data_IF_113789664325
#
_entry.id   IF_113789664325
#
_cell.length_a   1.000
_cell.length_b   1.000
_cell.length_c   1.000
_cell.angle_alpha   90.00
_cell.angle_beta   90.00
_cell.angle_gamma   90.00
#
_symmetry.space_group_name_H-M   'P 1'
#
loop_
_entity.id
_entity.type
_entity.pdbx_description
1 polymer ?
#
# COMPACT_ATOMS: atom_id res chain seq x y z
N UNK A 1 11.07 -9.34 14.84
CA UNK A 1 11.59 -10.70 14.26
C UNK A 1 12.46 -10.06 12.77
N UNK A 2 13.72 -9.42 12.57
CA UNK A 2 14.10 -9.08 11.63
C UNK A 2 14.44 -10.05 10.20
N UNK A 3 13.49 -9.53 9.22
CA UNK A 3 13.30 -10.40 8.08
C UNK A 3 14.97 -10.52 7.54
N UNK A 4 16.13 -9.69 7.62
CA UNK A 4 17.30 -9.96 6.98
C UNK A 4 18.08 -10.91 7.97
N UNK A 5 18.31 -12.72 7.64
CA UNK A 5 18.81 -13.38 8.77
C UNK A 5 20.04 -12.67 9.11
N UNK A 6 20.82 -11.89 8.57
CA UNK A 6 22.19 -11.19 8.53
C UNK A 6 22.16 -10.36 9.84
N UNK A 7 21.22 -9.64 10.85
CA UNK A 7 21.71 -8.55 11.70
C UNK A 7 22.58 -8.98 12.79
N UNK A 8 22.89 -9.91 12.81
CA UNK A 8 23.74 -10.74 14.15
C UNK A 8 24.43 -11.74 13.40
N UNK A 9 24.97 -11.41 12.00
CA UNK A 9 26.10 -11.97 10.84
C UNK A 9 26.55 -11.22 10.56
N UNK A 10 27.99 -10.50 10.63
CA UNK A 10 28.24 -9.79 9.59
C UNK A 10 29.11 -10.22 8.51
N UNK A 11 29.27 -11.15 8.62
CA UNK A 11 29.97 -11.85 7.01
C UNK A 11 28.48 -12.08 6.02
N UNK A 12 27.70 -12.67 6.67
CA UNK A 12 26.71 -12.86 5.70
C UNK A 12 25.57 -11.27 5.35
N UNK A 13 25.88 -10.16 6.28
CA UNK A 13 25.44 -9.17 5.76
C UNK A 13 26.08 -8.44 4.75
N UNK A 14 27.37 -8.71 4.97
CA UNK A 14 28.74 -7.76 3.81
C UNK A 14 28.22 -8.86 2.64
N UNK A 15 27.98 -10.21 2.55
CA UNK A 15 27.42 -10.54 1.44
C UNK A 15 26.28 -10.53 0.84
N UNK A 16 25.61 -10.28 1.56
CA UNK A 16 24.29 -9.51 0.71
C UNK A 16 24.14 -8.15 0.17
N UNK A 17 25.09 -7.21 1.17
CA UNK A 17 25.47 -6.10 -0.07
C UNK A 17 26.35 -5.83 -0.77
N UNK A 18 27.14 -7.25 -1.16
CA UNK A 18 27.61 -7.45 -1.73
C UNK A 18 26.68 -7.98 -3.21
N UNK A 19 25.91 -8.94 -2.84
CA UNK A 19 24.99 -9.33 -3.98
C UNK A 19 23.98 -8.54 -4.40
N UNK A 20 23.63 -7.72 -3.51
CA UNK A 20 22.66 -6.39 -3.68
C UNK A 20 23.29 -5.46 -4.66
N UNK A 21 24.52 -5.29 -4.81
CA UNK A 21 25.33 -5.33 -5.51
C UNK A 21 25.11 -5.20 -7.42
N UNK A 22 25.59 -6.59 -7.26
CA UNK A 22 26.04 -7.43 -8.10
C UNK A 22 24.43 -7.03 -8.92
N UNK A 23 23.15 -7.48 -8.03
CA UNK A 23 21.63 -7.73 -8.47
C UNK A 23 21.53 -6.06 -9.41
N UNK A 24 22.10 -5.22 -8.80
CA UNK A 24 21.90 -3.43 -9.66
C UNK A 24 21.97 -3.44 -10.65
N UNK A 25 23.87 -3.91 -10.73
CA UNK A 25 25.37 -3.33 -11.59
C UNK A 25 25.18 -4.03 -12.70
N UNK A 26 25.22 -5.99 -11.97
CA UNK A 26 25.81 -6.72 -12.67
C UNK A 26 24.76 -8.06 -12.98
N UNK A 27 23.81 -7.89 -13.15
CA UNK A 27 22.90 -9.20 -13.08
C UNK A 27 23.05 -10.34 -14.15
N UNK A 28 24.32 -9.95 -14.80
CA UNK A 28 24.70 -11.22 -15.81
C UNK A 28 26.01 -12.06 -14.86
N UNK A 29 26.93 -11.33 -13.58
CA UNK A 29 27.82 -12.04 -12.78
C UNK A 29 26.81 -12.85 -11.39
N UNK A 30 25.47 -13.09 -11.85
CA UNK A 30 24.48 -13.41 -10.29
C UNK A 30 24.90 -15.03 -9.54
N UNK A 31 25.21 -15.59 -10.47
CA UNK A 31 25.76 -17.03 -10.42
C UNK A 31 27.17 -16.86 -9.62
N UNK A 32 28.05 -16.00 -9.45
CA UNK A 32 29.67 -15.65 -8.90
C UNK A 32 29.29 -15.01 -7.53
N UNK A 33 28.91 -16.10 -6.75
CA UNK A 33 28.37 -15.28 -5.33
C UNK A 33 29.16 -16.49 -4.33
N UNK A 34 29.71 -17.59 -4.88
CA UNK A 34 30.98 -18.02 -3.91
C UNK A 34 30.20 -19.18 -2.93
N UNK A 35 28.85 -19.79 -3.04
CA UNK A 35 27.77 -20.87 -2.38
C UNK A 35 27.63 -21.74 -3.72
N UNK A 36 27.36 -22.66 -2.80
CA UNK A 36 26.63 -23.74 -3.47
C UNK A 36 25.11 -23.66 -3.66
N UNK A 37 24.61 -24.35 -4.47
CA UNK A 37 23.05 -24.33 -5.07
C UNK A 37 22.34 -24.19 -3.42
N UNK A 38 22.63 -25.43 -2.69
CA UNK A 38 22.13 -25.62 -1.37
C UNK A 38 22.24 -24.54 -0.15
N UNK A 39 23.36 -24.21 -0.05
CA UNK A 39 24.11 -23.14 0.87
C UNK A 39 23.57 -21.81 0.43
N UNK A 40 23.15 -21.16 -1.09
CA UNK A 40 22.78 -20.43 -1.80
C UNK A 40 21.01 -19.98 -0.97
N UNK A 41 20.38 -20.88 -1.60
CA UNK A 41 18.86 -20.96 -1.08
C UNK A 41 18.52 -21.00 0.51
N UNK A 42 19.54 -21.88 1.48
CA UNK A 42 19.21 -21.78 2.69
C UNK A 42 19.75 -21.11 3.43
N UNK A 43 21.12 -19.74 3.42
CA UNK A 43 21.15 -19.41 3.97
C UNK A 43 20.44 -17.60 3.62
N UNK A 44 19.51 -17.55 2.87
CA UNK A 44 18.58 -16.44 3.08
C UNK A 44 19.55 -14.95 1.96
N UNK A 45 20.13 -15.65 1.21
CA UNK A 45 21.25 -14.60 0.81
C UNK A 45 20.36 -13.85 -0.49
N UNK A 46 20.28 -14.48 -1.83
CA UNK A 46 18.79 -14.06 -2.39
C UNK A 46 17.85 -13.05 -1.74
N UNK A 47 17.09 -13.73 -0.59
CA UNK A 47 16.23 -12.78 -0.24
C UNK A 47 16.88 -11.52 0.64
N UNK A 48 17.36 -11.70 1.46
CA UNK A 48 18.19 -10.32 2.27
C UNK A 48 18.50 -9.83 1.35
N UNK A 49 19.37 -9.71 0.00
CA UNK A 49 19.62 -8.93 -1.26
C UNK A 49 18.34 -8.31 -2.04
N UNK A 50 17.49 -8.86 -1.98
CA UNK A 50 16.00 -8.58 -2.61
C UNK A 50 15.53 -7.33 -1.75
N UNK A 51 15.52 -7.91 -0.46
CA UNK A 51 15.19 -6.88 0.26
C UNK A 51 16.22 -5.77 0.52
N UNK A 52 16.95 -5.36 0.53
CA UNK A 52 17.85 -4.67 0.77
C UNK A 52 18.03 -3.83 -1.07
N UNK A 53 18.04 -4.68 -1.80
CA UNK A 53 17.77 -3.40 -3.37
C UNK A 53 16.33 -2.61 -2.69
N UNK A 54 14.73 -3.72 -2.52
CA UNK A 54 13.99 -2.98 -2.69
C UNK A 54 14.10 -1.86 -1.39
N UNK A 55 14.89 -1.82 -0.25
CA UNK A 55 15.17 -1.10 1.21
C UNK A 55 15.31 0.37 0.60
N UNK A 56 16.25 0.42 -0.70
CA UNK A 56 17.26 1.40 -0.99
C UNK A 56 16.56 2.07 -2.16
N UNK A 57 15.17 1.28 -2.76
CA UNK A 57 14.33 2.21 -3.31
C UNK A 57 13.55 2.68 -2.88
N UNK A 58 13.39 2.46 -1.77
CA UNK A 58 11.84 3.23 -0.41
C UNK A 58 12.55 4.28 -0.33
N UNK A 59 11.28 4.99 0.22
CA UNK A 59 11.41 6.42 1.00
C UNK A 59 12.24 5.79 2.49
N UNK A 60 12.77 7.05 2.97
CA UNK A 60 13.21 6.55 4.61
C UNK A 60 11.48 6.35 5.29
N UNK A 61 11.92 6.38 6.18
CA UNK A 61 10.45 6.27 7.11
C UNK A 61 10.32 7.81 7.66
N UNK A 62 11.56 8.36 8.04
CA UNK A 62 11.37 9.75 8.09
C UNK A 62 10.89 10.46 6.87
N UNK A 63 11.29 10.61 5.59
CA UNK A 63 11.07 11.15 4.48
C UNK A 63 9.21 10.48 3.94
N UNK A 64 9.29 9.67 4.43
CA UNK A 64 7.18 9.08 4.40
C UNK A 64 6.54 10.18 5.16
N UNK A 65 7.33 10.11 6.21
CA UNK A 65 6.64 10.62 7.39
C UNK A 65 6.47 12.49 7.31
N UNK A 66 7.72 12.78 6.48
CA UNK A 66 7.73 14.49 6.45
C UNK A 66 6.59 14.76 4.88
N UNK A 67 6.43 13.79 4.14
CA UNK A 67 5.63 13.96 2.74
C UNK A 67 4.18 13.46 3.38
N UNK A 68 3.89 12.82 4.11
CA UNK A 68 2.32 12.78 4.98
C UNK A 68 2.13 14.00 5.56
N UNK A 69 2.74 14.07 6.31
CA UNK A 69 2.65 15.63 7.92
C UNK A 69 2.21 16.81 6.34
N UNK A 70 3.02 17.46 5.63
CA UNK A 70 2.80 18.07 4.61
C UNK A 70 1.43 18.10 3.98
N UNK A 71 1.09 16.64 3.45
CA UNK A 71 -0.42 16.99 3.07
C UNK A 71 -1.21 16.84 3.94
N UNK A 72 -1.45 16.22 5.21
CA UNK A 72 -2.59 16.53 6.53
C UNK A 72 -2.01 17.69 6.65
N UNK A 73 -1.30 18.53 6.37
CA UNK A 73 -0.96 20.34 6.88
C UNK A 73 -2.10 20.74 5.82
N UNK A 74 -1.70 20.57 4.97
CA UNK A 74 -2.40 21.22 3.54
C UNK A 74 -3.77 20.73 3.52
N UNK A 75 -4.43 19.96 3.84
CA UNK A 75 -5.52 19.46 3.83
C UNK A 75 -6.20 20.29 5.10
N UNK A 76 -5.51 20.40 6.24
CA UNK A 76 -6.11 21.07 7.56
C UNK A 76 -6.33 22.78 7.71
N UNK A 77 -4.94 23.06 6.73
CA UNK A 77 -5.13 24.85 5.94
C UNK A 77 -6.36 25.19 5.19
N UNK A 78 -6.57 23.77 4.54
CA UNK A 78 -7.91 23.80 3.15
C UNK A 78 -8.95 24.04 4.41
N UNK A 79 -9.17 23.67 4.83
CA UNK A 79 -10.54 22.91 6.53
C UNK A 79 -10.96 21.87 5.37
N UNK A 80 -10.34 20.89 4.82
CA UNK A 80 -10.73 19.47 4.58
C UNK A 80 -11.01 18.40 5.55
N UNK A 81 -10.44 18.80 6.49
CA UNK A 81 -10.35 17.83 7.53
C UNK A 81 -10.41 18.67 9.00
N UNK A 82 -10.44 18.59 9.76
CA UNK A 82 -10.27 19.49 11.20
C UNK A 82 -9.70 19.39 11.91
N UNK A 83 -8.41 17.99 11.53
CA UNK A 83 -7.05 18.43 12.29
C UNK A 83 -6.53 16.60 12.07
N UNK A 84 -5.30 16.67 13.01
CA UNK A 84 -5.02 15.32 12.78
C UNK A 84 -3.72 15.46 13.73
N UNK A 85 -3.38 13.98 14.20
CA UNK A 85 -1.98 13.90 15.23
C UNK A 85 -1.29 12.66 14.44
N UNK A 86 -0.16 12.81 14.68
CA UNK A 86 0.66 11.72 14.65
C UNK A 86 0.63 10.71 16.12
N UNK A 87 0.52 9.79 15.62
CA UNK A 87 0.42 8.56 17.33
C UNK A 87 2.04 8.35 17.83
N UNK A 88 2.59 8.32 18.73
CA UNK A 88 3.57 7.72 19.47
C UNK A 88 3.97 6.17 18.82
N UNK A 89 5.30 5.81 18.68
CA UNK A 89 5.85 4.48 17.78
C UNK A 89 5.15 3.23 18.35
N UNK A 90 4.98 3.15 19.75
CA UNK A 90 3.87 2.00 20.25
C UNK A 90 2.56 1.79 19.54
N UNK A 91 2.05 2.48 18.83
CA UNK A 91 0.33 2.55 18.38
C UNK A 91 0.58 1.81 16.99
N UNK A 92 -0.52 1.23 16.97
CA UNK A 92 -0.62 0.04 15.76
C UNK A 92 -1.02 1.24 14.90
N UNK A 93 -1.62 1.90 14.53
CA UNK A 93 -1.72 3.31 13.37
C UNK A 93 -0.52 4.46 13.54
N UNK A 94 -0.34 5.08 12.93
CA UNK A 94 0.62 6.08 12.61
C UNK A 94 0.45 7.58 12.86
N UNK A 95 -1.07 7.80 12.31
CA UNK A 95 -2.24 9.09 12.32
C UNK A 95 -3.52 8.97 12.46
N UNK A 96 -3.92 10.02 13.46
CA UNK A 96 -5.13 9.98 13.53
C UNK A 96 -5.64 11.49 13.34
N UNK A 97 -6.70 11.34 11.81
CA UNK A 97 -7.44 12.12 11.78
C UNK A 97 -9.18 12.53 11.88
N UNK A 98 -9.11 14.14 12.70
CA UNK A 98 -10.55 14.48 12.98
C UNK A 98 -10.73 14.80 11.95
N UNK A 99 -12.20 14.51 11.62
CA UNK A 99 -13.03 14.72 10.09
C UNK A 99 -14.07 15.99 10.79
N UNK A 100 -14.38 16.40 9.76
CA UNK A 100 -15.33 17.67 10.06
C UNK A 100 -16.43 17.17 10.53
N UNK A 101 -17.32 16.03 9.96
CA UNK A 101 -18.20 15.70 10.66
C UNK A 101 -18.34 15.33 12.29
N UNK A 102 -16.69 15.41 12.85
CA UNK A 102 -16.63 14.83 14.45
C UNK A 102 -16.47 13.74 14.46
N UNK A 103 -16.06 12.70 13.45
CA UNK A 103 -15.60 11.37 13.23
C UNK A 103 -14.41 11.72 13.24
N UNK A 104 -13.77 10.09 13.78
CA UNK A 104 -12.31 10.09 13.53
C UNK A 104 -11.98 8.73 12.40
N UNK A 105 -10.83 9.33 12.03
CA UNK A 105 -10.25 8.14 10.48
C UNK A 105 -8.81 7.83 11.41
N UNK A 106 -8.44 6.87 10.98
CA UNK A 106 -6.97 6.51 11.37
C UNK A 106 -6.40 6.09 10.22
N UNK A 107 -4.99 6.29 10.16
CA UNK A 107 -3.78 6.26 8.48
C UNK A 107 -3.12 5.23 8.78
N UNK A 108 -2.64 4.65 8.82
CA UNK A 108 -1.99 3.53 8.62
C UNK A 108 -0.76 3.89 7.28
N UNK A 109 0.40 4.27 7.94
CA UNK A 109 1.68 4.11 6.72
C UNK A 109 2.21 2.97 6.32
N UNK A 110 2.30 2.48 4.76
CA UNK A 110 2.74 1.44 4.15
C UNK A 110 4.17 1.60 3.44
N UNK A 111 4.70 1.16 3.04
CA UNK A 111 5.52 0.99 2.04
C UNK A 111 4.91 0.55 1.05
N UNK A 112 5.54 -0.63 -0.12
CA UNK A 112 4.73 -1.01 -1.13
C UNK A 112 4.03 -2.52 -1.03
N UNK A 113 2.57 -2.39 -0.94
CA UNK A 113 1.55 -3.37 -0.58
C UNK A 113 1.83 -4.68 -0.87
N UNK A 114 3.00 -4.91 -1.93
CA UNK A 114 2.92 -5.94 -2.88
C UNK A 114 4.40 -6.47 -1.77
N UNK A 115 5.04 -6.03 -0.33
CA UNK A 115 6.12 -6.35 0.21
C UNK A 115 5.47 -7.59 1.33
N UNK A 116 6.26 -8.27 1.73
CA UNK A 116 5.96 -9.81 1.96
C UNK A 116 5.67 -9.59 3.97
N UNK A 117 5.99 -8.47 4.45
CA UNK A 117 6.16 -8.06 6.00
C UNK A 117 4.75 -6.74 6.10
N UNK A 118 3.93 -6.54 5.02
CA UNK A 118 3.36 -5.74 4.93
C UNK A 118 2.29 -6.33 6.24
N UNK A 119 1.93 -5.76 7.74
CA UNK A 119 1.14 -6.00 8.41
C UNK A 119 0.18 -4.96 8.66
N UNK A 120 -1.09 -5.77 8.20
CA UNK A 120 -2.29 -4.98 8.69
C UNK A 120 -3.25 -4.78 9.66
N UNK A 121 -3.00 -4.14 10.80
CA UNK A 121 -3.81 -3.46 11.97
C UNK A 121 -5.13 -3.87 11.78
N UNK A 122 -5.43 -4.09 12.98
CA UNK A 122 -6.97 -4.06 12.59
C UNK A 122 -7.87 -2.32 13.30
N UNK A 123 -8.74 -2.17 12.80
CA UNK A 123 -8.92 -0.93 13.09
C UNK A 123 -9.62 -0.64 14.08
N UNK A 124 -8.39 0.53 15.09
CA UNK A 124 -9.10 0.68 16.37
C UNK A 124 -10.64 0.73 16.89
N UNK A 125 -10.91 0.67 18.03
CA UNK A 125 -12.20 0.86 18.37
C UNK A 125 -12.94 2.10 18.60
N UNK A 126 -12.55 3.06 18.84
CA UNK A 126 -12.60 4.91 18.45
C UNK A 126 -12.50 5.15 17.27
N UNK A 127 -11.69 4.48 16.52
CA UNK A 127 -12.07 5.06 15.03
C UNK A 127 -12.80 4.90 14.28
N UNK A 128 -13.74 5.82 13.10
CA UNK A 128 -14.83 5.31 12.58
C UNK A 128 -14.35 4.83 11.15
N UNK A 129 -13.28 5.23 11.13
CA UNK A 129 -12.57 4.89 9.35
C UNK A 129 -11.37 4.84 9.84
N UNK A 130 -11.09 3.53 8.52
CA UNK A 130 -9.40 3.00 8.84
C UNK A 130 -8.39 2.77 7.28
N UNK A 131 -7.72 3.83 7.06
CA UNK A 131 -7.34 4.09 5.77
C UNK A 131 -5.85 3.62 5.55
N UNK A 132 -5.60 2.98 4.49
CA UNK A 132 -3.74 2.57 4.36
C UNK A 132 -3.14 3.39 3.34
N UNK A 133 -2.40 4.07 4.03
CA UNK A 133 -1.76 5.09 3.00
C UNK A 133 -0.21 4.27 2.41
N UNK A 134 -0.40 4.08 1.03
CA UNK A 134 1.18 2.93 0.66
C UNK A 134 1.70 4.50 -0.37
N UNK A 135 3.14 4.07 0.57
CA UNK A 135 3.94 5.41 0.21
C UNK A 135 4.96 4.44 -0.65
N UNK A 136 4.96 4.55 -1.87
CA UNK A 136 6.03 3.30 -3.15
C UNK A 136 6.75 5.07 -3.52
N UNK A 137 7.85 4.59 -2.92
CA UNK A 137 9.46 5.00 -4.38
C UNK A 137 10.26 4.75 -5.26
N UNK A 138 9.45 3.28 -5.09
CA UNK A 138 10.16 2.72 -6.38
C UNK A 138 9.95 3.09 -7.55
N UNK A 139 11.31 3.65 -8.22
CA UNK A 139 11.53 4.37 -9.61
C UNK A 139 11.24 3.04 -10.87
N UNK A 140 11.25 1.74 -10.54
CA UNK A 140 11.04 0.88 -11.70
C UNK A 140 9.49 0.08 -11.06
N UNK A 141 9.03 0.36 -10.34
CA UNK A 141 7.74 0.02 -9.96
C UNK A 141 6.36 0.36 -10.42
N UNK A 142 5.25 0.34 -10.80
CA UNK A 142 4.01 0.39 -11.53
C UNK A 142 3.09 0.46 -10.28
N UNK A 143 3.33 1.47 -9.75
CA UNK A 143 2.17 1.49 -8.30
C UNK A 143 1.01 1.16 -8.42
N UNK A 144 0.15 1.01 -9.20
CA UNK A 144 -1.36 0.31 -9.83
C UNK A 144 -0.80 -0.77 -9.87
N UNK A 145 0.53 -2.09 -9.84
CA UNK A 145 0.58 -3.01 -10.31
C UNK A 145 0.86 -3.57 -8.50
N UNK A 146 1.69 -2.50 -8.00
CA UNK A 146 1.94 -3.00 -6.41
C UNK A 146 0.56 -2.72 -5.32
N UNK A 147 -0.45 -1.65 -6.05
CA UNK A 147 -1.65 -1.82 -5.23
C UNK A 147 -2.38 -3.05 -5.32
N UNK A 148 -2.52 -3.28 -7.37
CA UNK A 148 -3.36 -4.78 -7.33
C UNK A 148 -2.33 -5.72 -6.17
N UNK A 149 -1.66 -5.85 -6.42
CA UNK A 149 -1.22 -7.82 -5.97
C UNK A 149 -1.14 -7.19 -4.11
N UNK A 150 -0.67 -6.20 -3.63
CA UNK A 150 -1.15 -6.08 -2.37
C UNK A 150 -2.78 -6.07 -1.79
N UNK A 151 -3.55 -5.55 -2.77
CA UNK A 151 -4.99 -5.69 -2.81
C UNK A 151 -5.56 -7.18 -2.80
N UNK A 152 -5.00 -7.81 -3.93
CA UNK A 152 -5.75 -9.00 -4.05
C UNK A 152 -4.61 -9.79 -3.42
N UNK A 153 -3.61 -9.79 -2.66
CA UNK A 153 -3.03 -11.18 -1.85
C UNK A 153 -2.91 -10.71 -0.71
N UNK A 154 -2.73 -9.54 0.04
CA UNK A 154 -2.82 -9.35 1.24
C UNK A 154 -3.96 -8.44 2.22
N UNK A 155 -4.83 -7.73 1.41
CA UNK A 155 -5.51 -7.10 1.72
C UNK A 155 -6.77 -7.74 2.22
N UNK A 156 -7.33 -8.61 1.08
CA UNK A 156 -8.25 -9.56 1.00
C UNK A 156 -8.17 -10.39 1.58
N UNK A 157 -7.29 -11.32 1.72
CA UNK A 157 -6.85 -12.27 3.11
C UNK A 157 -7.12 -11.93 4.54
N UNK A 158 -6.29 -10.21 4.72
CA UNK A 158 -6.73 -10.30 6.21
C UNK A 158 -8.31 -10.09 6.64
N UNK A 159 -8.82 -9.22 5.33
CA UNK A 159 -10.12 -8.70 5.34
C UNK A 159 -11.47 -9.60 5.95
N UNK A 160 -10.86 -11.47 4.55
CA UNK A 160 -12.12 -12.56 4.63
C UNK A 160 -11.77 -13.14 5.93
N UNK A 161 -10.40 -13.49 6.34
CA UNK A 161 -9.52 -14.59 6.79
C UNK A 161 -9.54 -14.08 8.52
N UNK A 162 -9.42 -12.42 9.09
CA UNK A 162 -9.05 -11.92 10.29
C UNK A 162 -10.59 -11.05 10.13
N UNK A 163 -11.69 -10.68 9.51
CA UNK A 163 -12.49 -10.12 9.75
C UNK A 163 -12.04 -8.11 9.99
N UNK A 164 -10.61 -8.18 9.26
CA UNK A 164 -10.44 -6.68 9.19
C UNK A 164 -10.58 -5.65 8.59
N UNK A 165 -11.03 -4.70 9.32
CA UNK A 165 -11.87 -3.39 8.33
C UNK A 165 -10.76 -2.77 7.76
N UNK A 166 -10.70 -2.45 6.90
CA UNK A 166 -10.07 -1.06 5.71
C UNK A 166 -11.14 -0.87 5.25
N UNK A 167 -11.09 0.52 5.13
CA UNK A 167 -12.54 1.40 4.24
C UNK A 167 -11.45 1.85 2.97
N UNK A 168 -10.33 1.78 3.29
CA UNK A 168 -9.73 2.29 1.92
C UNK A 168 -8.02 2.05 1.68
N UNK A 169 -7.74 2.33 0.27
CA UNK A 169 -6.10 3.08 0.29
C UNK A 169 -5.71 4.04 -0.56
N UNK A 170 -4.73 4.81 -0.23
CA UNK A 170 -4.23 5.68 -0.74
C UNK A 170 -2.56 5.19 -1.45
N UNK A 171 -2.69 5.35 -2.69
CA UNK A 171 -1.55 5.30 -3.14
C UNK A 171 -1.07 6.26 -3.82
N UNK A 172 0.04 7.15 -3.09
CA UNK A 172 0.56 8.32 -3.76
C UNK A 172 1.79 8.81 -2.89
N UNK A 173 2.57 8.86 -3.97
CA UNK A 173 4.43 9.46 -3.06
C UNK A 173 4.59 10.45 -4.17
N UNK A 174 5.93 10.58 -3.62
CA UNK A 174 6.42 11.84 -4.39
C UNK A 174 7.35 11.55 -5.15
N UNK A 175 6.62 10.69 -6.11
CA UNK A 175 7.42 9.89 -7.51
C UNK A 175 6.06 9.12 -8.34
N UNK A 176 5.16 10.20 -7.91
CA UNK A 176 3.49 9.20 -8.45
C UNK A 176 3.45 9.16 -10.09
N UNK A 177 3.52 8.26 -10.74
CA UNK A 177 4.05 8.41 -12.47
C UNK A 177 5.11 8.11 -12.67
N UNK A 178 6.02 7.62 -11.74
CA UNK A 178 7.67 7.42 -12.34
C UNK A 178 8.03 7.43 -13.83
N UNK A 179 9.59 8.35 -13.43
CA UNK A 179 9.93 7.75 -14.75
C UNK A 179 9.98 6.35 -15.57
N UNK A 180 9.70 6.72 -16.57
CA UNK A 180 9.36 5.27 -17.43
C UNK A 180 7.76 5.14 -17.76
N UNK A 181 6.77 5.46 -17.20
CA UNK A 181 5.52 5.03 -16.54
C UNK A 181 4.60 6.16 -16.54
N UNK A 182 5.02 7.25 -17.09
CA UNK A 182 3.88 8.49 -16.95
C UNK A 182 2.17 8.53 -16.10
N UNK A 183 2.63 8.96 -15.05
CA UNK A 183 1.20 8.84 -14.98
C UNK A 183 0.12 10.02 -15.21
N UNK A 184 -1.02 9.59 -16.66
CA UNK A 184 -1.52 10.23 -16.98
C UNK A 184 -2.46 11.77 -16.17
N UNK A 185 -2.30 11.67 -14.72
CA UNK A 185 -2.50 12.73 -13.90
C UNK A 185 -1.24 13.53 -13.91
N UNK A 186 0.06 13.41 -14.32
CA UNK A 186 1.03 14.22 -14.94
C UNK A 186 1.40 14.70 -15.97
N UNK A 187 0.57 14.38 -17.09
CA UNK A 187 0.45 14.78 -17.79
C UNK A 187 0.02 16.08 -18.55
N UNK A 188 -0.68 16.98 -17.45
CA UNK A 188 -0.70 18.54 -17.26
C UNK A 188 -0.55 19.28 -15.94
N UNK A 189 0.39 19.99 -15.79
CA UNK A 189 0.52 21.14 -14.80
C UNK A 189 -0.39 21.97 -13.79
N UNK A 190 -1.27 21.76 -14.59
CA UNK A 190 -2.70 21.81 -14.24
C UNK A 190 -2.98 21.39 -13.04
N UNK A 191 -3.18 20.12 -13.01
CA UNK A 191 -3.75 19.27 -11.81
C UNK A 191 -2.52 18.99 -10.52
N UNK A 192 -1.25 19.32 -10.79
CA UNK A 192 -0.77 19.78 -9.60
C UNK A 192 -1.69 20.24 -8.24
N UNK A 193 -0.91 20.13 -7.12
CA UNK A 193 -1.52 20.99 -6.15
C UNK A 193 0.13 20.90 -5.13
N UNK A 194 0.26 22.37 -4.93
CA UNK A 194 1.64 22.87 -3.97
C UNK A 194 0.97 22.40 -2.16
N UNK A 195 1.99 21.47 -2.27
CA UNK A 195 1.68 21.51 -0.63
C UNK A 195 3.50 21.56 0.22
N UNK A 196 3.82 22.50 0.24
CA UNK A 196 5.37 23.01 1.01
C UNK A 196 6.56 22.45 0.03
N UNK A 197 7.09 21.69 0.18
CA UNK A 197 8.23 21.38 -1.09
C UNK A 197 8.33 20.47 -2.16
N UNK A 198 6.58 20.00 -2.17
CA UNK A 198 6.15 19.39 -3.07
C UNK A 198 4.89 19.66 -4.10
N UNK A 199 5.24 19.10 -5.43
CA UNK A 199 4.18 19.61 -6.28
C UNK A 199 3.30 17.76 -6.51
N UNK A 200 2.09 17.73 -6.55
CA UNK A 200 1.76 16.30 -6.48
C UNK A 200 0.80 16.43 -7.37
N UNK A 201 0.27 15.20 -7.86
CA UNK A 201 -0.80 14.90 -9.14
C UNK A 201 -2.15 14.37 -7.52
N UNK A 202 -3.38 14.57 -8.63
CA UNK A 202 -4.19 13.93 -7.41
C UNK A 202 -3.51 12.44 -7.20
N UNK A 203 -4.43 12.00 -5.67
CA UNK A 203 -3.95 10.76 -5.33
C UNK A 203 -4.55 9.25 -6.11
N UNK A 204 -4.44 8.51 -5.75
CA UNK A 204 -4.84 6.99 -7.06
C UNK A 204 -5.30 6.48 -5.37
N UNK A 205 -7.01 6.46 -5.26
CA UNK A 205 -8.31 6.36 -3.94
C UNK A 205 -8.20 4.88 -4.43
N UNK A 206 -8.37 4.14 -3.56
CA UNK A 206 -9.13 2.83 -3.57
C UNK A 206 -10.30 2.71 -2.86
N UNK A 207 -11.14 2.12 -3.17
CA UNK A 207 -12.32 1.94 -2.08
C UNK A 207 -12.84 0.86 -1.85
N UNK A 208 -12.68 0.30 -0.38
CA UNK A 208 -13.00 -1.02 0.28
C UNK A 208 -14.14 -1.13 0.46
N UNK A 209 -14.21 -2.54 0.48
CA UNK A 209 -15.89 -2.92 1.06
C UNK A 209 -16.03 -2.91 2.41
N UNK A 210 -17.07 -1.91 3.44
CA UNK A 210 -17.28 -2.06 4.13
C UNK A 210 -18.05 -3.36 4.71
N UNK A 211 -18.65 -4.47 4.01
CA UNK A 211 -18.60 -5.80 4.70
C UNK A 211 -18.06 -6.34 4.33
N UNK A 212 -17.45 -7.96 5.11
CA UNK A 212 -16.63 -8.67 4.92
C UNK A 212 -17.53 -9.79 4.28
N UNK A 213 -16.84 -10.36 3.27
CA UNK A 213 -17.75 -11.45 2.40
C UNK A 213 -18.03 -12.47 3.77
N UNK A 214 -19.49 -13.20 3.39
CA UNK A 214 -19.89 -14.49 3.94
C UNK A 214 -20.71 -15.23 3.22
N UNK A 215 -21.07 -16.59 3.60
CA UNK A 215 -21.57 -17.68 3.21
C UNK A 215 -23.09 -17.15 3.20
N UNK A 216 -23.57 -16.22 3.50
CA UNK A 216 -25.07 -15.60 3.55
C UNK A 216 -24.96 -14.43 2.32
N UNK A 217 -23.56 -13.81 2.08
CA UNK A 217 -23.70 -12.82 1.95
C UNK A 217 -22.27 -12.98 0.67
N UNK A 218 -21.46 -13.84 -0.21
CA UNK A 218 -20.44 -13.93 -1.23
C UNK A 218 -19.78 -13.32 -1.30
N UNK A 219 -20.46 -12.03 -2.39
CA UNK A 219 -19.67 -10.72 -3.12
C UNK A 219 -20.10 -9.61 -2.31
N UNK A 220 -19.69 -8.65 -2.08
CA UNK A 220 -19.55 -7.49 -1.09
C UNK A 220 -18.66 -6.43 -2.55
N UNK A 221 -19.36 -5.08 -2.20
CA UNK A 221 -18.94 -4.31 -3.33
C UNK A 221 -18.47 -3.18 -2.28
N UNK A 222 -17.51 -2.35 -2.76
CA UNK A 222 -17.20 -1.32 -2.79
C UNK A 222 -17.79 -0.43 -1.96
N UNK A 223 -17.45 0.62 -1.22
CA UNK A 223 -18.10 1.63 -0.82
C UNK A 223 -18.09 3.12 -1.58
N UNK A 224 -19.21 3.93 -1.86
CA UNK A 224 -19.17 5.10 -2.60
C UNK A 224 -18.41 5.78 -1.82
N UNK A 225 -17.24 6.88 -2.51
CA UNK A 225 -16.35 7.89 -1.71
C UNK A 225 -17.65 8.85 -1.08
N UNK A 226 -18.19 8.90 -0.91
CA UNK A 226 -18.68 9.68 0.07
C UNK A 226 -19.58 9.26 1.70
N UNK A 227 -18.84 8.22 1.71
CA UNK A 227 -19.39 6.91 2.64
C UNK A 227 -17.92 6.74 3.13
N UNK A 228 -16.65 7.39 2.92
CA UNK A 228 -15.44 7.33 3.53
C UNK A 228 -14.95 8.88 3.54
N UNK A 229 -15.56 9.51 4.50
CA UNK A 229 -15.23 10.89 4.67
C UNK A 229 -13.67 11.50 4.47
N UNK A 230 -12.68 10.61 5.18
CA UNK A 230 -10.94 10.81 4.85
C UNK A 230 -11.25 10.75 3.39
N UNK A 231 -11.48 9.72 2.49
CA UNK A 231 -10.82 9.62 1.09
C UNK A 231 -11.78 10.58 0.07
N UNK A 232 -13.25 11.16 0.67
CA UNK A 232 -13.71 12.13 0.18
C UNK A 232 -12.64 13.64 0.22
N UNK A 233 -11.99 14.03 1.52
CA UNK A 233 -11.14 15.07 2.05
C UNK A 233 -10.17 14.75 1.04
N UNK A 234 -9.53 13.85 0.51
CA UNK A 234 -7.88 13.40 -0.41
C UNK A 234 -8.78 13.72 -1.40
N UNK A 235 -9.97 13.02 -1.97
CA UNK A 235 -10.14 13.72 -3.44
C UNK A 235 -10.36 15.21 -3.80
N UNK A 236 -11.14 15.67 -2.60
CA UNK A 236 -11.64 16.67 -2.72
C UNK A 236 -10.56 18.10 -2.64
N UNK A 237 -9.57 18.07 -1.85
CA UNK A 237 -8.44 18.72 -1.34
C UNK A 237 -7.46 18.43 -2.69
N UNK A 238 -6.85 17.67 -3.09
CA UNK A 238 -5.74 17.08 -4.30
C UNK A 238 -6.37 17.38 -5.94
N UNK A 239 -7.91 17.48 -5.69
CA UNK A 239 -8.02 17.87 -7.42
C UNK A 239 -8.55 16.33 -8.03
N UNK A 240 -9.19 15.52 -7.28
CA UNK A 240 -9.37 14.51 -7.73
C UNK A 240 -10.79 14.14 -8.44
N UNK A 241 -11.20 13.22 -9.60
CA UNK A 241 -11.78 12.54 -10.56
C UNK A 241 -12.51 11.80 -10.28
N UNK A 242 -14.16 11.64 -10.46
CA UNK A 242 -15.09 10.74 -9.95
C UNK A 242 -14.56 9.36 -10.93
N UNK A 243 -13.93 9.81 -12.58
CA UNK A 243 -13.48 8.62 -13.23
C UNK A 243 -12.30 8.01 -12.82
N UNK A 244 -11.41 8.84 -11.69
CA UNK A 244 -10.27 8.47 -11.35
C UNK A 244 -10.36 7.40 -10.06
N UNK A 245 -11.62 7.67 -9.70
CA UNK A 245 -11.77 6.21 -8.95
C UNK A 245 -11.80 5.10 -8.92
N UNK A 246 -10.74 4.32 -7.68
CA UNK A 246 -11.28 2.86 -8.06
C UNK A 246 -11.59 2.10 -7.01
N UNK A 247 -12.99 0.98 -7.22
CA UNK A 247 -13.52 0.89 -6.66
C UNK A 247 -13.45 -0.98 -6.56
N UNK A 248 -13.18 -1.26 -5.26
CA UNK A 248 -12.43 -2.95 -4.95
C UNK A 248 -13.64 -3.64 -4.70
N UNK A 249 -14.33 -5.12 -5.11
CA UNK A 249 -15.11 -5.86 -5.32
C UNK A 249 -14.77 -6.84 -4.46
N UNK A 250 -15.20 -7.87 -3.79
CA UNK A 250 -14.37 -9.11 -3.04
C UNK A 250 -15.74 -10.41 -3.44
N UNK A 251 -14.95 -11.52 -3.74
CA UNK A 251 -16.37 -12.31 -3.93
C UNK A 251 -15.41 -13.75 -3.35
N UNK A 252 -16.24 -14.50 -2.40
CA UNK A 252 -15.67 -15.99 -2.18
C UNK A 252 -16.79 -17.20 -2.45
N UNK A 253 -15.43 -18.55 -2.55
CA UNK A 253 -16.74 -19.44 -2.47
C UNK A 253 -15.84 -20.50 -1.85
N UNK A 254 -16.62 -21.20 -1.38
CA UNK A 254 -16.26 -22.33 -0.53
C UNK A 254 -16.14 -24.02 -1.66
N UNK A 255 -14.99 -24.37 -1.26
CA UNK A 255 -14.75 -25.83 -2.36
C UNK A 255 -14.29 -27.18 -1.12
N UNK A 256 -14.97 -27.33 -0.87
CA UNK A 256 -14.94 -28.34 0.31
C UNK A 256 -14.60 -27.13 1.70
N UNK A 257 -12.94 -27.65 2.29
CA UNK A 257 -12.53 -27.38 3.09
C UNK A 257 -11.95 -25.74 2.90
N UNK A 258 -11.80 -25.40 1.78
CA UNK A 258 -10.97 -24.53 0.85
C UNK A 258 -11.74 -23.35 0.73
N UNK A 259 -11.51 -21.85 1.31
CA UNK A 259 -11.88 -20.86 0.79
C UNK A 259 -11.20 -20.11 -0.21
N UNK A 260 -11.68 -20.09 -1.33
CA UNK A 260 -11.65 -19.29 -1.98
C UNK A 260 -11.99 -18.00 -2.56
N UNK A 261 -11.70 -16.64 -3.12
CA UNK A 261 -11.56 -15.77 -3.36
C UNK A 261 -11.17 -15.47 -4.25
N UNK A 262 -12.60 -13.91 -5.25
CA UNK A 262 -12.14 -13.41 -6.31
C UNK A 262 -11.71 -12.00 -6.13
N UNK A 263 -11.02 -11.31 -6.50
CA UNK A 263 -10.82 -10.00 -6.25
C UNK A 263 -11.01 -9.02 -8.11
N UNK A 264 -12.06 -8.34 -7.32
CA UNK A 264 -11.69 -7.06 -8.92
C UNK A 264 -11.65 -6.10 -8.93
N UNK A 265 -11.30 -4.87 -9.38
CA UNK A 265 -11.19 -3.39 -9.46
C UNK A 265 -11.64 -2.89 -10.74
N UNK A 266 -12.83 -2.24 -10.82
CA UNK A 266 -13.25 -1.13 -11.20
C UNK A 266 -13.46 0.32 -11.40
N UNK A 267 -13.03 1.10 -12.53
CA UNK A 267 -12.33 2.49 -12.39
C UNK A 267 -13.38 3.02 -13.15
N UNK A 268 -13.80 4.09 -12.96
CA UNK A 268 -14.94 4.93 -14.06
C UNK A 268 -15.98 4.10 -14.67
N UNK A 269 -16.59 2.89 -13.72
CA UNK A 269 -17.19 2.24 -14.66
C UNK A 269 -16.68 0.79 -15.34
N UNK A 270 -15.33 1.08 -15.55
CA UNK A 270 -14.74 0.02 -16.09
C UNK A 270 -14.02 -0.48 -15.42
N UNK A 271 -14.12 -2.29 -15.77
CA UNK A 271 -13.57 -2.94 -15.32
C UNK A 271 -12.06 -3.46 -15.49
N UNK A 272 -10.86 -2.57 -14.50
CA UNK A 272 -9.50 -2.88 -14.84
C UNK A 272 -8.80 -3.79 -14.74
N UNK A 273 -9.11 -4.99 -13.62
CA UNK A 273 -8.05 -5.87 -13.05
C UNK A 273 -9.44 -6.56 -12.25
N UNK A 274 -9.65 -8.03 -12.68
CA UNK A 274 -10.00 -9.18 -12.31
C UNK A 274 -9.00 -10.40 -12.32
N UNK A 275 -9.03 -11.17 -10.80
CA UNK A 275 -8.45 -12.67 -10.46
C UNK A 275 -9.49 -13.67 -11.07
N UNK A 276 -9.05 -14.54 -11.41
CA UNK A 276 -9.64 -15.60 -10.94
C UNK A 276 -10.07 -16.09 -9.56
N UNK A 277 -11.15 -17.14 -9.55
CA UNK A 277 -11.27 -17.83 -7.94
C UNK A 277 -9.92 -18.56 -7.69
N UNK A 278 -9.38 -17.59 -6.53
CA UNK A 278 -7.90 -18.66 -6.27
C UNK A 278 -8.02 -18.73 -4.69
N UNK A 279 -7.50 -19.83 -4.22
CA UNK A 279 -7.32 -20.15 -2.76
C UNK A 279 -6.58 -19.13 -1.97
N UNK A 280 -7.28 -18.73 -0.77
CA UNK A 280 -7.14 -17.99 0.25
C UNK A 280 -5.60 -18.44 0.48
N UNK A 281 -4.27 -18.23 0.19
CA UNK A 281 -3.21 -18.57 1.02
C UNK A 281 -2.82 -18.32 2.83
N UNK A 282 -3.24 -18.64 3.66
CA UNK A 282 -3.01 -18.64 5.17
C UNK A 282 -1.64 -17.60 4.91
N UNK A 283 -1.44 -16.69 5.54
CA UNK A 283 -0.39 -15.63 5.57
C UNK A 283 0.00 -15.80 6.91
#
# INVERSE_FOLDING_TARGET
>A
MSIIPCEQNEALREQIERFAEVLKTEAHKLGQHGLDEKDFYNSGLFRGAIERVRGQFSATMRGKREFVQHALNHMEDGQFIAGWDQTEDSNRNDYVVRLNSGRVAVIDLKGCLDGNNTNIFERPDNADEFVIWSICTNRGGDPRRNAWSGIHTRLSAEMITHSKRVDGVVIWDMVCGTLGRPCPKLATEARQTDMGPFAVPPACIYLMPAAIPSNAQPTVRAQQLHEVELLSAFHSCFGGRDDELHFVDFEIQRNGLELLRKTSVRRGGIMQQESEMTPIRRV
#
